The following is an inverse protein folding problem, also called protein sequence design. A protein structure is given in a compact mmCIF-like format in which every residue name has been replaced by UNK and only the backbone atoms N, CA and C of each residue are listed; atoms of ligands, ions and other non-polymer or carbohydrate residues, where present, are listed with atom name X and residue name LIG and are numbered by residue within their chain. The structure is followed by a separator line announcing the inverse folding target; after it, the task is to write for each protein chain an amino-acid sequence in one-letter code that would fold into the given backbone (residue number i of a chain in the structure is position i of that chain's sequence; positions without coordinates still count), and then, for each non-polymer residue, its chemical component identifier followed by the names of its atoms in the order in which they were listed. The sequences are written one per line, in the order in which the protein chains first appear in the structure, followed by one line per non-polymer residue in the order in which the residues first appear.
data_IF_464466442747
#
_entry.id   IF_464466442747
#
_cell.length_a   1.000
_cell.length_b   1.000
_cell.length_c   1.000
_cell.angle_alpha   90.00
_cell.angle_beta   90.00
_cell.angle_gamma   90.00
#
_symmetry.space_group_name_H-M   'P 1'
#
loop_
_entity.id
_entity.type
_entity.pdbx_description
1 polymer ?
#
# COMPACT_ATOMS: atom_id res chain seq x y z
N UNK A 1 -7.91 1.92 -3.45
CA UNK A 1 -6.65 1.71 -4.45
C UNK A 1 -6.19 2.45 -5.31
N UNK A 2 -5.74 3.33 -5.78
CA UNK A 2 -5.43 4.15 -6.62
C UNK A 2 -4.37 3.63 -7.24
N UNK A 3 -3.30 3.59 -6.36
CA UNK A 3 -1.86 3.19 -7.04
C UNK A 3 -1.52 1.89 -7.12
N UNK A 4 -2.22 1.00 -6.42
CA UNK A 4 -2.33 -0.44 -6.86
C UNK A 4 -2.53 -0.25 -8.24
N UNK A 5 -4.13 0.05 -8.72
CA UNK A 5 -4.48 0.39 -9.78
C UNK A 5 -3.78 0.68 -10.94
N UNK A 6 -3.31 1.76 -11.09
CA UNK A 6 -2.20 2.52 -11.71
C UNK A 6 -0.89 1.24 -11.63
N UNK A 7 0.01 1.04 -10.91
CA UNK A 7 0.88 -0.15 -10.52
C UNK A 7 0.65 -1.23 -11.61
N UNK A 8 -0.57 -1.65 -11.61
CA UNK A 8 -1.26 -3.03 -13.06
C UNK A 8 -1.07 -2.54 -13.86
N UNK A 9 -1.76 -1.26 -14.49
CA UNK A 9 -1.62 -0.39 -15.50
C UNK A 9 -0.50 -0.04 -16.08
N UNK A 10 0.51 -0.20 -15.65
CA UNK A 10 2.10 0.43 -15.74
C UNK A 10 2.45 -1.10 -16.05
N UNK A 11 2.20 -2.26 -15.25
CA UNK A 11 2.62 -3.42 -15.36
C UNK A 11 2.23 -3.81 -16.78
N UNK A 12 0.93 -4.22 -17.10
CA UNK A 12 0.83 -4.64 -18.17
C UNK A 12 0.99 -3.87 -19.60
N UNK A 13 1.21 -2.56 -19.27
CA UNK A 13 2.47 -1.89 -20.23
C UNK A 13 3.89 -2.22 -20.38
N UNK A 14 4.34 -3.27 -19.60
CA UNK A 14 5.62 -3.59 -19.29
C UNK A 14 6.65 -2.32 -19.11
N UNK A 15 5.73 -1.27 -18.52
CA UNK A 15 6.70 -0.57 -17.63
C UNK A 15 6.82 -0.39 -16.33
N UNK A 16 8.05 -1.39 -16.01
CA UNK A 16 8.38 -2.13 -14.70
C UNK A 16 8.86 -1.19 -13.74
N UNK A 17 9.56 0.06 -14.39
CA UNK A 17 10.28 0.73 -13.22
C UNK A 17 8.94 1.53 -12.41
N UNK A 18 8.12 2.46 -13.38
CA UNK A 18 6.82 3.22 -12.79
C UNK A 18 5.84 1.82 -12.11
N UNK A 19 5.25 0.62 -12.37
CA UNK A 19 4.70 0.23 -11.53
C UNK A 19 5.56 -0.23 -10.27
N UNK A 20 6.46 -0.83 -10.32
CA UNK A 20 7.03 -0.97 -8.92
C UNK A 20 7.17 0.58 -8.58
N UNK A 21 7.39 1.67 -8.33
CA UNK A 21 7.37 2.72 -8.17
C UNK A 21 5.49 2.80 -7.38
N UNK A 22 5.17 2.77 -8.65
CA UNK A 22 3.43 3.03 -8.25
C UNK A 22 2.75 1.66 -7.01
N UNK A 23 3.15 0.30 -6.51
CA UNK A 23 2.99 -0.28 -5.62
C UNK A 23 3.94 -0.49 -4.35
N UNK A 24 4.99 0.55 -4.06
CA UNK A 24 5.53 1.22 -3.15
C UNK A 24 4.82 1.97 -2.80
N UNK A 25 4.28 2.86 -3.12
CA UNK A 25 3.38 4.22 -3.31
C UNK A 25 1.84 3.66 -2.54
N UNK A 26 1.53 2.42 -2.97
CA UNK A 26 0.49 1.81 -2.28
C UNK A 26 0.87 1.06 -1.18
N UNK A 27 1.85 0.51 -1.07
CA UNK A 27 2.47 0.06 0.31
C UNK A 27 2.60 0.92 1.54
N UNK A 28 2.96 2.55 0.97
CA UNK A 28 3.23 3.60 1.79
C UNK A 28 2.25 4.26 2.63
N UNK A 29 1.18 3.96 1.54
CA UNK A 29 -0.18 4.43 1.60
C UNK A 29 -1.22 3.10 2.94
N UNK A 30 -0.91 1.88 2.92
CA UNK A 30 -1.05 1.07 3.74
C UNK A 30 -0.26 1.07 4.90
N UNK A 31 0.79 1.14 4.94
CA UNK A 31 1.34 1.17 6.32
C UNK A 31 1.31 2.47 7.22
N UNK A 32 0.52 3.76 6.82
CA UNK A 32 0.12 4.96 7.06
C UNK A 32 -1.43 4.58 7.86
N UNK A 33 -1.68 3.53 7.63
CA UNK A 33 -3.22 3.06 8.10
C UNK A 33 -2.47 2.12 9.05
N UNK A 34 -1.49 1.22 9.43
CA UNK A 34 -1.54 0.61 10.25
C UNK A 34 -0.54 1.40 11.82
N UNK A 35 -1.39 0.84 12.54
CA UNK A 35 -1.03 1.88 14.17
C UNK A 35 -0.22 1.13 14.57
N UNK A 36 0.25 -0.06 14.23
CA UNK A 36 1.22 -1.09 14.95
C UNK A 36 2.59 -1.02 14.40
N UNK A 37 2.17 0.26 13.38
CA UNK A 37 3.81 -0.03 13.01
C UNK A 37 4.32 1.71 12.96
N UNK A 38 5.92 2.00 13.64
CA UNK A 38 6.12 3.01 14.17
C UNK A 38 6.73 3.47 12.82
N UNK A 39 5.75 4.38 11.65
CA UNK A 39 6.32 4.98 10.89
C UNK A 39 6.38 6.35 10.75
N UNK A 40 7.60 6.94 10.32
CA UNK A 40 7.75 8.11 9.64
C UNK A 40 6.93 9.32 9.97
N UNK A 41 5.94 8.84 8.98
CA UNK A 41 4.59 9.48 8.68
C UNK A 41 4.01 9.48 9.85
N UNK A 42 3.82 9.04 10.85
CA UNK A 42 3.03 9.50 11.95
C UNK A 42 3.55 10.44 12.31
N UNK A 43 4.83 11.55 12.46
CA UNK A 43 4.98 12.95 11.94
C UNK A 43 4.16 13.72 11.63
N UNK A 44 3.31 13.75 10.42
CA UNK A 44 2.26 14.15 10.13
C UNK A 44 0.76 14.61 10.15
N UNK A 45 -0.02 13.41 11.28
CA UNK A 45 -1.59 13.70 11.73
C UNK A 45 -1.87 12.79 12.91
N UNK A 46 -2.06 14.20 13.64
CA UNK A 46 -2.25 13.15 15.41
C UNK A 46 -3.80 12.27 15.06
N UNK A 47 -4.35 11.22 14.43
CA UNK A 47 -5.14 10.67 14.36
C UNK A 47 -5.10 9.06 14.59
N UNK A 48 -4.95 8.62 14.94
CA UNK A 48 -4.67 6.50 14.79
C UNK A 48 -5.66 6.27 14.71
N UNK A 49 -5.94 6.25 13.03
CA UNK A 49 -7.19 5.18 12.69
C UNK A 49 -7.21 4.37 13.28
N UNK A 50 -7.99 4.02 13.65
CA UNK A 50 -9.26 2.61 14.17
C UNK A 50 -9.43 1.75 13.28
N UNK A 51 -8.86 0.93 12.64
CA UNK A 51 -9.58 0.19 11.43
C UNK A 51 -10.18 -0.98 11.96
N UNK A 52 -11.60 -1.13 11.64
CA UNK A 52 -11.86 -2.53 12.03
C UNK A 52 -11.58 -3.61 11.39
N UNK A 53 -11.98 -5.02 12.27
CA UNK A 53 -10.94 -6.13 11.84
C UNK A 53 -11.54 -6.59 10.25
N UNK A 54 -12.37 -6.49 9.63
CA UNK A 54 -12.32 -6.28 8.28
C UNK A 54 -11.51 -5.85 7.26
N UNK A 55 -11.51 -4.64 7.62
CA UNK A 55 -10.17 -3.90 7.24
C UNK A 55 -8.66 -3.74 7.05
N UNK A 56 -8.76 -4.30 8.46
CA UNK A 56 -7.58 -4.65 8.72
C UNK A 56 -7.16 -6.01 8.11
N UNK A 57 -7.99 -7.11 7.41
CA UNK A 57 -7.89 -8.18 6.63
C UNK A 57 -8.33 -7.82 5.20
N UNK A 58 -8.84 -6.72 4.90
CA UNK A 58 -8.33 -6.46 2.82
C UNK A 58 -6.84 -5.75 3.30
N UNK A 59 -6.55 -4.87 4.32
CA UNK A 59 -5.15 -4.33 4.64
C UNK A 59 -4.27 -5.20 4.18
N UNK A 60 -4.04 -6.26 4.59
CA UNK A 60 -3.19 -7.41 4.70
C UNK A 60 -2.95 -7.95 3.62
N UNK A 61 -4.22 -7.83 2.92
CA UNK A 61 -4.45 -9.05 1.50
C UNK A 61 -3.78 -8.45 0.60
N UNK A 62 -4.33 -7.44 1.11
CA UNK A 62 -3.46 -6.29 -0.33
C UNK A 62 -1.97 -6.13 -0.17
N UNK A 63 -1.35 -6.22 0.76
CA UNK A 63 0.10 -5.66 1.28
C UNK A 63 1.03 -7.33 0.50
N UNK A 64 0.01 -8.07 0.81
CA UNK A 64 0.07 -9.55 0.36
C UNK A 64 0.52 -9.75 -1.61
N UNK A 65 -0.61 -8.92 -2.23
CA UNK A 65 -0.70 -8.99 -3.55
C UNK A 65 0.31 -7.82 -4.22
N UNK A 66 0.70 -6.75 -3.04
CA UNK A 66 1.68 -5.84 -3.30
C UNK A 66 2.95 -6.77 -3.97
N UNK A 67 3.28 -7.23 -2.84
CA UNK A 67 4.54 -8.12 -2.39
C UNK A 67 4.50 -9.40 -3.84
N UNK A 68 3.86 -9.92 -3.86
CA UNK A 68 3.64 -11.04 -5.21
C UNK A 68 3.87 -10.28 -6.62
N UNK A 69 3.36 -9.20 -6.54
CA UNK A 69 3.37 -8.41 -7.55
C UNK A 69 4.82 -7.76 -8.16
N UNK A 70 6.03 -7.88 -7.08
CA UNK A 70 7.48 -7.36 -6.67
C UNK A 70 8.16 -8.35 -6.92
N UNK A 71 7.87 -9.70 -7.22
CA UNK A 71 8.58 -11.17 -7.32
C UNK A 71 8.33 -11.55 -8.68
#
# INVERSE_FOLDING_TARGET
MRYKAEGNEYYNQRRLREAIGRYHWALMQLRGLDPSEPTPLYAFGDEKVKLSPEQTALLRDTECDCYNNLA
#
